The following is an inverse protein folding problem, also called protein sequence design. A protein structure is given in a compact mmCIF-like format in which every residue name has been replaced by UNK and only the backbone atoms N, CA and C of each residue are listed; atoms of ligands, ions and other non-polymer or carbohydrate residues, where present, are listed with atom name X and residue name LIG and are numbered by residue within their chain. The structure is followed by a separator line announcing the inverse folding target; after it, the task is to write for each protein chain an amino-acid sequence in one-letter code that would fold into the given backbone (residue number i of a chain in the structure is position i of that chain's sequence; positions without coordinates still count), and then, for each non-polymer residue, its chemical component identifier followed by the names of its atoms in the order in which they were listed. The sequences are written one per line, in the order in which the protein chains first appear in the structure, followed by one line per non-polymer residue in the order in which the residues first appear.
data_IF_518551218317
#
_entry.id   IF_518551218317
#
_cell.length_a   1.000
_cell.length_b   1.000
_cell.length_c   1.000
_cell.angle_alpha   90.00
_cell.angle_beta   90.00
_cell.angle_gamma   90.00
#
_symmetry.space_group_name_H-M   'P 1'
#
loop_
_entity.id
_entity.type
_entity.pdbx_description
1 polymer ?
#
# COMPACT_ATOMS: atom_id res chain seq x y z
N UNK A 1 -6.18 -9.67 16.55
CA UNK A 1 -6.12 -7.96 15.43
C UNK A 1 -6.81 -8.83 14.92
N UNK A 2 -8.33 -8.47 14.75
CA UNK A 2 -9.28 -9.15 13.64
C UNK A 2 -8.55 -8.36 12.47
N UNK A 3 -8.68 -9.40 11.12
CA UNK A 3 -8.28 -9.19 10.02
C UNK A 3 -9.78 -8.98 9.13
N UNK A 4 -9.30 -7.69 8.78
CA UNK A 4 -10.91 -7.06 7.76
C UNK A 4 -10.68 -7.32 6.72
N UNK A 5 -11.71 -7.84 5.96
CA UNK A 5 -11.88 -8.14 4.43
C UNK A 5 -11.29 -7.24 3.71
N UNK A 6 -10.19 -7.99 2.46
CA UNK A 6 -9.57 -7.00 1.49
C UNK A 6 -10.22 -6.35 1.16
N UNK A 7 -11.78 -5.68 0.25
CA UNK A 7 -12.17 -4.92 0.00
C UNK A 7 -12.66 -3.56 0.85
N UNK A 8 -12.88 -4.49 1.97
CA UNK A 8 -13.12 -3.19 3.05
C UNK A 8 -12.14 -2.00 3.62
N UNK A 9 -11.24 -2.96 3.94
CA UNK A 9 -9.66 -2.82 4.27
C UNK A 9 -9.14 -1.64 3.33
N UNK A 10 -9.23 -1.43 1.69
CA UNK A 10 -8.91 -1.24 0.92
C UNK A 10 -9.95 -0.07 0.52
N UNK A 11 -11.03 0.11 0.69
CA UNK A 11 -12.27 0.87 0.96
C UNK A 11 -11.97 2.02 1.89
N UNK A 12 -11.59 1.45 3.39
CA UNK A 12 -11.24 2.34 4.51
C UNK A 12 -10.42 3.10 4.06
N UNK A 13 -9.35 2.44 3.34
CA UNK A 13 -7.76 3.14 3.33
C UNK A 13 -7.96 4.03 2.59
N UNK A 14 -8.94 4.11 1.46
CA UNK A 14 -9.29 4.82 0.82
C UNK A 14 -9.62 6.37 1.19
N UNK A 15 -10.77 6.02 1.99
CA UNK A 15 -11.21 7.48 2.21
C UNK A 15 -10.26 8.03 3.43
N UNK A 16 -9.24 6.88 4.25
CA UNK A 16 -8.30 7.79 5.08
C UNK A 16 -7.72 8.54 4.22
N UNK A 17 -6.58 8.39 2.74
CA UNK A 17 -6.47 8.58 2.14
C UNK A 17 -6.86 10.14 1.61
N UNK A 18 -8.19 10.32 1.22
CA UNK A 18 -8.92 11.51 1.01
C UNK A 18 -8.80 12.30 2.07
N UNK A 19 -9.40 11.71 3.53
CA UNK A 19 -9.01 12.67 4.65
C UNK A 19 -7.67 12.80 5.02
N UNK A 20 -6.39 12.29 4.29
CA UNK A 20 -5.36 13.13 5.01
C UNK A 20 -5.05 14.01 3.38
N UNK A 21 -5.56 14.71 2.71
CA UNK A 21 -5.48 15.18 1.60
C UNK A 21 -4.41 14.82 0.51
N UNK A 22 -4.93 14.20 0.10
CA UNK A 22 -3.92 13.24 -1.10
C UNK A 22 -4.19 13.97 -2.42
N UNK A 23 -3.52 13.94 -3.24
CA UNK A 23 -3.75 15.19 -4.31
C UNK A 23 -4.20 14.11 -5.52
N UNK A 24 -5.47 14.59 -6.22
CA UNK A 24 -5.97 13.73 -7.14
C UNK A 24 -5.33 12.95 -8.24
N UNK A 25 -3.93 13.41 -8.51
CA UNK A 25 -2.99 12.71 -8.88
C UNK A 25 -2.26 11.32 -8.43
N UNK A 26 -2.27 12.03 -7.08
CA UNK A 26 -1.57 10.60 -6.05
C UNK A 26 -2.36 9.64 -5.82
N UNK A 27 -3.74 9.87 -5.65
CA UNK A 27 -4.85 8.90 -5.61
C UNK A 27 -5.30 8.31 -7.08
N UNK A 28 -5.43 8.37 -8.11
CA UNK A 28 -4.96 7.97 -8.99
C UNK A 28 -3.98 6.83 -9.31
N UNK A 29 -2.64 6.97 -8.43
CA UNK A 29 -1.42 5.69 -8.75
C UNK A 29 -2.33 5.14 -7.83
N UNK A 30 -2.63 5.13 -6.55
CA UNK A 30 -3.01 4.62 -5.46
C UNK A 30 -3.94 3.66 -5.98
N UNK A 31 -4.87 3.99 -6.67
CA UNK A 31 -5.98 3.41 -6.92
C UNK A 31 -5.63 2.26 -7.95
N UNK A 32 -5.21 3.00 -8.51
CA UNK A 32 -4.79 1.64 -9.90
C UNK A 32 -3.86 0.72 -9.38
N UNK A 33 -2.86 1.01 -7.90
CA UNK A 33 -2.28 0.00 -7.71
C UNK A 33 -2.58 -1.23 -6.79
N UNK A 34 -3.53 -0.31 -6.05
CA UNK A 34 -4.70 -1.00 -4.91
C UNK A 34 -5.71 -2.46 -5.72
N UNK A 35 -6.25 -1.96 -6.89
CA UNK A 35 -6.67 -3.00 -7.92
C UNK A 35 -5.88 -3.66 -8.37
N UNK A 36 -4.91 -3.38 -8.82
CA UNK A 36 -4.05 -4.77 -9.32
C UNK A 36 -3.57 -5.61 -7.88
N UNK A 37 -3.60 -5.12 -7.00
CA UNK A 37 -3.59 -5.87 -5.73
C UNK A 37 -4.69 -6.33 -5.10
N UNK A 38 -5.57 -6.17 -5.20
CA UNK A 38 -7.24 -6.90 -5.25
C UNK A 38 -7.65 -7.99 -6.27
N UNK A 39 -7.16 -7.79 -7.17
CA UNK A 39 -7.29 -8.69 -8.46
C UNK A 39 -6.75 -9.92 -7.76
N UNK A 40 -4.89 -9.82 -7.55
CA UNK A 40 -3.94 -10.86 -7.50
C UNK A 40 -4.34 -11.49 -6.46
N UNK A 41 -5.15 -10.57 -5.20
CA UNK A 41 -5.81 -12.03 -4.16
C UNK A 41 -6.86 -12.56 -4.60
N UNK A 42 -7.64 -12.28 -5.39
CA UNK A 42 -8.87 -12.75 -5.83
C UNK A 42 -8.49 -13.80 -6.65
N UNK A 43 -7.53 -13.87 -7.57
CA UNK A 43 -6.82 -14.82 -8.38
C UNK A 43 -6.23 -16.40 -7.27
N UNK A 44 -5.62 -15.68 -6.45
CA UNK A 44 -5.27 -16.64 -5.01
C UNK A 44 -6.02 -16.89 -4.23
N UNK A 45 -7.41 -16.54 -4.35
CA UNK A 45 -8.44 -16.70 -3.81
C UNK A 45 -7.97 -16.01 -1.83
N UNK A 46 -7.54 -14.99 -1.99
CA UNK A 46 -6.89 -14.37 -0.33
C UNK A 46 -7.93 -13.38 -0.41
N UNK A 47 -8.34 -13.17 0.75
CA UNK A 47 -9.71 -12.66 1.12
C UNK A 47 -9.13 -11.67 2.20
N UNK A 48 -7.97 -11.79 2.58
CA UNK A 48 -7.56 -10.80 3.66
C UNK A 48 -5.89 -10.49 3.12
N UNK A 49 -5.65 -9.23 3.68
CA UNK A 49 -4.50 -9.40 3.56
C UNK A 49 -3.33 -9.75 4.54
N UNK A 50 -2.09 -10.08 3.76
CA UNK A 50 -1.23 -10.53 4.52
C UNK A 50 -0.06 -9.70 4.11
N UNK A 51 1.06 -9.51 4.78
CA UNK A 51 2.33 -9.50 4.70
C UNK A 51 2.88 -10.12 3.45
N UNK A 52 2.79 -11.21 3.39
CA UNK A 52 3.46 -12.14 2.48
C UNK A 52 2.87 -11.91 1.08
N UNK A 53 1.27 -11.84 0.82
CA UNK A 53 0.38 -11.57 -0.58
C UNK A 53 1.40 -10.02 -0.92
N UNK A 54 1.16 -9.33 0.18
CA UNK A 54 1.87 -7.71 -0.31
C UNK A 54 3.60 -7.91 -0.76
N UNK A 55 4.43 -9.06 -0.52
CA UNK A 55 5.67 -9.41 -0.98
C UNK A 55 5.53 -9.89 -1.98
N UNK A 56 4.71 -11.11 -2.22
CA UNK A 56 4.66 -11.40 -3.62
C UNK A 56 3.75 -10.87 -4.90
N UNK A 57 2.76 -9.99 -4.32
CA UNK A 57 2.42 -8.83 -5.42
C UNK A 57 3.89 -8.19 -6.18
N UNK A 58 4.73 -7.66 -4.80
CA UNK A 58 5.78 -6.67 -5.51
C UNK A 58 6.83 -7.39 -5.86
N UNK A 59 7.04 -9.28 -5.90
CA UNK A 59 7.68 -9.60 -6.57
C UNK A 59 7.46 -9.97 -8.06
N UNK A 60 6.42 -9.99 -8.20
CA UNK A 60 5.25 -10.78 -9.56
C UNK A 60 5.62 -9.81 -10.11
N UNK A 61 5.17 -8.14 -9.67
CA UNK A 61 4.77 -7.52 -10.53
C UNK A 61 5.60 -6.72 -11.08
N UNK A 62 6.97 -6.11 -10.07
CA UNK A 62 7.89 -5.39 -9.72
C UNK A 62 9.18 -5.66 -9.67
N UNK A 63 9.12 -7.20 -9.83
CA UNK A 63 10.56 -7.63 -9.20
C UNK A 63 11.18 -7.34 -8.26
N UNK A 64 10.61 -6.91 -6.92
CA UNK A 64 11.11 -6.22 -6.06
C UNK A 64 10.55 -7.53 -4.82
N UNK A 65 12.24 -7.61 -4.54
CA UNK A 65 12.20 -8.77 -3.19
C UNK A 65 12.51 -8.22 -1.94
N UNK A 66 12.81 -9.20 -0.97
CA UNK A 66 13.04 -8.29 0.61
C UNK A 66 14.62 -7.90 0.78
N UNK A 67 15.59 -8.66 -0.57
CA UNK A 67 17.00 -8.14 -0.86
C UNK A 67 17.03 -6.80 -0.82
N UNK A 68 16.44 -6.66 -2.03
CA UNK A 68 16.21 -4.93 -2.55
C UNK A 68 16.57 -4.22 -1.40
N UNK A 69 15.73 -4.50 -0.06
CA UNK A 69 15.57 -3.57 1.07
C UNK A 69 17.20 -3.22 1.63
N UNK A 70 17.77 -3.86 1.11
CA UNK A 70 19.22 -2.91 1.77
C UNK A 70 19.80 -2.32 1.11
N UNK A 71 19.55 -2.30 -0.48
CA UNK A 71 20.02 -0.88 -1.39
C UNK A 71 19.25 -0.01 -1.26
N UNK A 72 19.65 1.65 -2.00
CA UNK A 72 19.32 2.53 -2.33
C UNK A 72 18.23 2.01 -3.02
N UNK A 73 16.90 2.20 -3.08
CA UNK A 73 15.76 2.01 -4.22
C UNK A 73 15.29 3.37 -5.05
N UNK A 74 15.27 3.38 -6.26
CA UNK A 74 14.52 4.39 -7.10
C UNK A 74 13.25 4.97 -6.58
N UNK A 75 12.79 6.19 -6.70
CA UNK A 75 11.84 6.77 -6.29
C UNK A 75 10.71 5.75 -6.64
N UNK A 76 10.39 5.34 -7.79
CA UNK A 76 9.32 4.66 -8.78
C UNK A 76 9.29 3.04 -7.45
N UNK A 77 10.08 2.49 -7.10
CA UNK A 77 10.34 1.25 -6.41
C UNK A 77 9.80 1.63 -4.96
N UNK A 78 10.11 2.80 -4.45
CA UNK A 78 9.68 3.24 -3.12
C UNK A 78 8.36 3.60 -3.16
N UNK A 79 7.30 3.73 -4.49
CA UNK A 79 6.12 4.17 -4.54
C UNK A 79 5.54 2.76 -4.51
N UNK A 80 5.97 1.89 -4.86
CA UNK A 80 5.46 0.53 -5.25
C UNK A 80 5.46 0.02 -4.26
N UNK A 81 6.39 -0.15 -3.45
CA UNK A 81 6.65 -0.94 -1.85
C UNK A 81 5.78 -0.07 -0.44
N UNK A 82 5.44 1.35 -1.18
CA UNK A 82 4.79 2.28 -0.24
C UNK A 82 3.07 1.82 -0.89
N UNK A 83 3.07 1.03 -0.99
CA UNK A 83 1.35 1.09 -1.64
C UNK A 83 1.05 -0.28 -0.47
N UNK A 84 1.88 -1.23 -0.69
CA UNK A 84 1.78 -2.91 0.09
C UNK A 84 1.94 -2.24 1.65
N UNK A 85 2.76 -1.27 2.46
CA UNK A 85 3.18 -0.62 3.60
C UNK A 85 2.10 0.19 3.83
N UNK A 86 1.38 0.97 3.12
CA UNK A 86 0.11 1.40 3.88
C UNK A 86 -1.06 0.59 3.84
N UNK A 87 -1.16 -0.59 2.75
CA UNK A 87 -2.39 -1.44 3.42
C UNK A 87 -1.93 -2.54 4.70
N UNK A 88 -0.82 -2.77 4.65
CA UNK A 88 -0.40 -3.33 5.94
C UNK A 88 -0.60 -2.47 7.20
N UNK A 89 0.34 -1.20 7.19
CA UNK A 89 0.00 -0.35 8.51
C UNK A 89 -1.87 0.22 8.73
N UNK A 90 -2.56 0.17 7.98
CA UNK A 90 -3.88 0.53 8.00
C UNK A 90 -4.75 -0.57 8.32
N UNK A 91 -4.32 -1.96 8.25
CA UNK A 91 -4.62 -3.06 8.54
C UNK A 91 -4.71 -3.10 10.25
N UNK A 92 -3.36 -2.91 10.51
CA UNK A 92 -3.11 -2.83 11.76
C UNK A 92 -3.48 -2.02 12.67
N UNK A 93 -3.55 -0.68 12.76
CA UNK A 93 -3.38 0.64 13.37
C UNK A 93 -4.24 1.91 12.68
N UNK A 94 -5.13 1.53 11.77
CA UNK A 94 -5.93 2.72 10.69
C UNK A 94 -5.77 3.24 10.72
N UNK A 95 -4.89 3.77 10.58
CA UNK A 95 -3.52 5.02 10.38
C UNK A 95 -2.98 4.75 8.96
N UNK A 96 -2.53 6.05 8.81
CA UNK A 96 -1.17 6.02 7.62
C UNK A 96 -0.34 6.33 8.38
N UNK A 97 0.94 5.72 8.75
CA UNK A 97 2.32 6.02 9.34
C UNK A 97 3.16 7.09 9.09
N UNK A 98 3.48 6.48 7.90
CA UNK A 98 4.72 7.26 7.05
C UNK A 98 4.38 8.01 5.84
N UNK A 99 3.73 9.27 6.33
CA UNK A 99 4.14 10.89 5.42
C UNK A 99 5.03 11.25 5.07
N UNK A 100 5.56 11.21 3.58
CA UNK A 100 6.78 12.27 3.54
C UNK A 100 5.31 13.78 3.30
N UNK A 101 5.84 14.49 3.98
CA UNK A 101 5.66 15.77 4.23
C UNK A 101 6.24 16.53 3.45
N UNK A 102 5.75 17.04 2.01
CA UNK A 102 6.65 17.71 1.01
C UNK A 102 7.10 18.76 1.33
N UNK A 103 5.85 19.33 2.01
CA UNK A 103 5.75 20.80 2.67
C UNK A 103 4.98 21.23 4.03
N UNK A 104 5.89 20.45 5.23
CA UNK A 104 5.38 21.20 6.56
C UNK A 104 6.75 20.88 7.23
N UNK A 105 7.13 21.63 7.38
CA UNK A 105 8.15 22.02 8.94
C UNK A 105 7.77 21.47 9.82
N UNK A 106 8.05 20.52 10.34
CA UNK A 106 7.67 20.06 11.82
C UNK A 106 8.34 20.65 12.74
N UNK A 107 7.68 21.17 13.14
CA UNK A 107 7.70 22.00 14.52
C UNK A 107 8.33 21.24 15.43
#
# INVERSE_FOLDING_TARGET
MDKTYLPDLISGLEQELLRLGYTKGSMTFYRRRRNQLMAYAEDRGECYYTEQLGMDFLKEFFGITQEDFSRTLPQAETQEIRVVRMVGDFQLHHAVLRRYLKHKEIL
#
